data_IF_064956342843
#
_entry.id   IF_064956342843
#
_cell.length_a   1.000
_cell.length_b   1.000
_cell.length_c   1.000
_cell.angle_alpha   90.00
_cell.angle_beta   90.00
_cell.angle_gamma   90.00
#
_symmetry.space_group_name_H-M   'P 1'
#
loop_
_entity.id
_entity.type
_entity.pdbx_description
1 polymer ?
#
# COMPACT_ATOMS: atom_id res chain seq x y z
N UNK A 1 18.39 -24.59 0.50
CA UNK A 1 16.71 -23.57 -0.60
C UNK A 1 15.62 -24.39 -0.21
N UNK A 2 15.69 -26.10 -0.93
CA UNK A 2 14.39 -26.62 -0.83
C UNK A 2 13.41 -26.68 0.25
N UNK A 3 14.31 -27.12 1.37
CA UNK A 3 13.34 -27.09 2.70
C UNK A 3 12.65 -25.73 3.13
N UNK A 4 13.21 -24.82 3.07
CA UNK A 4 12.82 -23.08 3.33
C UNK A 4 11.31 -23.40 2.49
N UNK A 5 11.91 -23.76 0.91
CA UNK A 5 10.71 -23.36 0.04
C UNK A 5 9.25 -23.86 0.39
N UNK A 6 9.41 -25.47 1.30
CA UNK A 6 8.42 -26.28 1.41
C UNK A 6 8.09 -25.61 2.36
N UNK A 7 8.65 -25.80 3.80
CA UNK A 7 8.20 -24.69 4.72
C UNK A 7 8.01 -23.61 4.12
N UNK A 8 7.86 -22.55 3.44
CA UNK A 8 7.01 -21.66 3.01
C UNK A 8 5.88 -21.67 2.13
N UNK A 9 6.21 -23.19 1.50
CA UNK A 9 4.39 -23.31 0.50
C UNK A 9 3.28 -23.58 1.59
N UNK A 10 3.95 -24.64 2.86
CA UNK A 10 2.63 -25.09 4.02
C UNK A 10 2.23 -23.60 4.51
N UNK A 11 2.98 -22.86 4.60
CA UNK A 11 2.39 -21.53 5.72
C UNK A 11 1.58 -21.21 4.37
N UNK A 12 1.97 -20.69 3.14
CA UNK A 12 1.02 -20.26 2.47
C UNK A 12 -0.03 -20.34 1.88
N UNK A 13 -0.09 -22.20 1.85
CA UNK A 13 -1.34 -22.65 1.35
C UNK A 13 -2.71 -22.63 2.82
N UNK A 14 -1.69 -23.03 4.00
CA UNK A 14 -2.70 -22.87 4.72
C UNK A 14 -3.26 -21.14 5.06
N UNK A 15 -2.47 -20.00 5.19
CA UNK A 15 -3.09 -18.80 4.52
C UNK A 15 -3.87 -18.52 3.76
N UNK A 16 -4.10 -19.05 2.44
CA UNK A 16 -4.80 -18.83 0.86
C UNK A 16 -6.18 -19.82 1.47
N UNK A 17 -5.83 -21.08 2.31
CA UNK A 17 -6.84 -21.88 2.56
C UNK A 17 -8.03 -21.14 3.44
N UNK A 18 -7.36 -20.15 4.57
CA UNK A 18 -8.75 -19.22 4.81
C UNK A 18 -9.06 -18.17 4.12
N UNK A 19 -8.49 -17.36 2.91
CA UNK A 19 -9.29 -16.96 2.11
C UNK A 19 -10.11 -17.90 1.19
N UNK A 20 -10.48 -18.91 1.02
CA UNK A 20 -11.48 -19.72 0.53
C UNK A 20 -10.37 -20.39 -0.79
N UNK A 21 -9.02 -20.58 -0.70
CA UNK A 21 -8.00 -21.27 -1.55
C UNK A 21 -7.44 -20.19 -2.69
N UNK A 22 -7.71 -18.96 -2.52
CA UNK A 22 -7.05 -18.16 -3.55
C UNK A 22 -7.16 -16.53 -3.00
N UNK A 23 -6.19 -16.14 -3.34
CA UNK A 23 -5.65 -14.46 -2.90
C UNK A 23 -6.88 -13.39 -4.15
N UNK A 24 -7.51 -12.53 -3.06
CA UNK A 24 -8.52 -11.54 -3.67
C UNK A 24 -7.46 -10.17 -4.41
N UNK A 25 -6.71 -10.53 -4.16
CA UNK A 25 -5.39 -9.02 -4.67
C UNK A 25 -5.71 -9.06 -6.20
N UNK A 26 -6.05 -9.98 -7.17
CA UNK A 26 -6.35 -9.82 -8.17
C UNK A 26 -7.23 -9.23 -8.82
N UNK A 27 -7.95 -9.49 -8.28
CA UNK A 27 -9.48 -9.51 -8.44
C UNK A 27 -9.89 -7.58 -7.88
N UNK A 28 -9.24 -7.81 -6.96
CA UNK A 28 -9.54 -6.32 -6.33
C UNK A 28 -8.85 -4.80 -7.05
N UNK A 29 -7.26 -5.60 -7.65
CA UNK A 29 -6.81 -4.78 -8.73
C UNK A 29 -7.50 -4.91 -9.62
N UNK A 30 -8.02 -5.59 -10.41
CA UNK A 30 -8.70 -5.49 -11.53
C UNK A 30 -10.72 -4.13 -11.32
N UNK A 31 -10.59 -4.25 -10.25
CA UNK A 31 -11.51 -3.69 -9.97
C UNK A 31 -10.81 -2.02 -10.09
N UNK A 32 -9.98 -1.84 -9.51
CA UNK A 32 -9.38 -0.36 -9.51
C UNK A 32 -8.95 -0.24 -10.80
N UNK A 33 -8.35 -1.10 -11.54
CA UNK A 33 -7.84 -0.64 -13.40
C UNK A 33 -9.30 -0.09 -14.02
N UNK A 34 -10.30 -0.76 -13.78
CA UNK A 34 -11.42 -0.85 -14.72
C UNK A 34 -11.90 0.63 -14.08
N UNK A 35 -11.90 0.95 -12.97
CA UNK A 35 -12.42 2.42 -12.10
C UNK A 35 -11.49 3.57 -12.53
N UNK A 36 -9.79 3.38 -12.92
CA UNK A 36 -9.30 3.97 -12.78
C UNK A 36 -9.35 4.02 -14.81
N UNK A 37 -9.50 3.34 -15.62
CA UNK A 37 -9.55 3.67 -17.19
C UNK A 37 -10.85 4.69 -17.46
N UNK A 38 -12.20 4.30 -16.65
CA UNK A 38 -13.54 5.09 -16.48
C UNK A 38 -13.03 6.20 -16.21
N UNK A 39 -12.04 6.78 -15.03
CA UNK A 39 -11.91 7.84 -14.50
C UNK A 39 -10.76 8.80 -15.53
N UNK A 40 -9.54 7.74 -16.13
CA UNK A 40 -8.78 8.53 -17.07
C UNK A 40 -9.67 9.26 -18.23
N UNK A 41 -10.88 7.91 -18.90
CA UNK A 41 -11.13 8.63 -20.11
C UNK A 41 -12.11 9.92 -19.73
N UNK A 42 -12.44 10.33 -18.65
CA UNK A 42 -13.18 11.71 -18.66
C UNK A 42 -11.92 12.81 -18.55
N UNK A 43 -11.24 12.54 -17.85
CA UNK A 43 -10.17 13.97 -17.36
C UNK A 43 -8.98 13.92 -18.76
N UNK A 44 -8.86 12.86 -19.62
CA UNK A 44 -7.71 13.02 -20.47
C UNK A 44 -8.80 12.43 -21.97
N UNK A 45 -9.62 13.33 -22.31
CA UNK A 45 -10.72 13.07 -23.35
C UNK A 45 -9.94 13.06 -25.13
N UNK A 46 -9.11 13.57 -24.69
CA UNK A 46 -8.14 13.49 -25.96
C UNK A 46 -7.01 12.79 -26.04
N UNK A 47 -6.92 11.35 -25.31
CA UNK A 47 -6.24 10.04 -25.13
C UNK A 47 -6.92 8.96 -24.95
N UNK A 48 -6.49 8.01 -25.81
CA UNK A 48 -7.16 6.73 -26.09
C UNK A 48 -6.18 6.12 -24.97
N UNK A 49 -7.10 5.73 -23.77
CA UNK A 49 -6.59 5.10 -23.18
C UNK A 49 -6.72 4.17 -22.36
N UNK A 50 -6.01 2.94 -21.92
CA UNK A 50 -5.98 1.53 -21.46
C UNK A 50 -4.97 1.53 -20.21
N UNK A 51 -5.75 0.96 -19.52
CA UNK A 51 -5.20 0.36 -17.80
C UNK A 51 -4.51 -1.15 -17.70
N UNK A 52 -3.28 -1.16 -17.73
CA UNK A 52 -2.79 -2.93 -17.32
C UNK A 52 -2.31 -3.42 -16.70
N UNK A 53 -2.42 -4.37 -16.24
CA UNK A 53 -2.15 -4.89 -14.50
C UNK A 53 -0.62 -5.51 -14.89
N UNK A 54 0.45 -5.39 -14.06
CA UNK A 54 1.64 -5.79 -13.98
C UNK A 54 2.18 -5.97 -12.48
N UNK A 55 2.34 -6.98 -12.68
CA UNK A 55 2.42 -7.97 -11.16
C UNK A 55 3.82 -8.26 -10.89
N UNK A 56 4.46 -8.07 -9.68
CA UNK A 56 5.66 -8.43 -9.71
C UNK A 56 5.95 -9.79 -9.57
N UNK A 57 4.90 -10.48 -8.68
CA UNK A 57 5.71 -12.03 -8.76
C UNK A 57 3.93 -12.70 -8.46
N UNK A 58 3.58 -12.48 -9.25
CA UNK A 58 2.11 -13.12 -10.09
C UNK A 58 1.68 -12.94 -11.53
N UNK A 59 0.79 -13.43 -11.77
CA UNK A 59 -0.03 -12.98 -12.75
C UNK A 59 -1.23 -11.96 -13.26
N UNK A 60 -0.96 -10.52 -14.20
CA UNK A 60 -0.34 -10.85 -15.27
C UNK A 60 1.26 -10.40 -14.56
N UNK A 61 2.37 -10.98 -14.58
CA UNK A 61 3.76 -11.02 -14.73
C UNK A 61 4.13 -9.60 -15.56
N UNK A 62 5.14 -8.70 -15.18
CA UNK A 62 5.75 -7.88 -15.98
C UNK A 62 6.06 -7.78 -17.00
N UNK A 63 6.89 -8.93 -17.77
CA UNK A 63 7.06 -9.39 -19.03
C UNK A 63 5.67 -9.84 -19.81
N UNK A 64 4.40 -10.41 -19.31
CA UNK A 64 3.61 -10.25 -19.96
C UNK A 64 2.52 -8.94 -20.66
N UNK A 65 2.97 -8.23 -19.21
CA UNK A 65 2.00 -6.84 -19.76
C UNK A 65 2.92 -6.29 -20.37
N UNK A 66 4.17 -6.34 -20.56
CA UNK A 66 5.15 -5.81 -21.62
C UNK A 66 4.10 -5.90 -22.69
N UNK A 67 4.56 -7.29 -23.15
CA UNK A 67 4.14 -7.79 -24.44
C UNK A 67 2.46 -6.91 -24.71
N UNK A 68 1.62 -7.74 -24.06
CA UNK A 68 0.25 -6.73 -24.25
C UNK A 68 0.10 -5.43 -24.37
N UNK A 69 0.66 -4.66 -24.01
CA UNK A 69 1.29 -3.10 -23.94
C UNK A 69 1.74 -2.51 -25.47
N UNK A 70 2.95 -3.73 -25.86
CA UNK A 70 3.30 -3.83 -27.21
C UNK A 70 2.31 -3.85 -28.12
N UNK A 71 1.48 -4.87 -28.26
CA UNK A 71 0.64 -5.38 -28.89
C UNK A 71 -0.51 -4.32 -28.96
N UNK A 72 -1.05 -3.45 -28.26
CA UNK A 72 -2.15 -2.41 -27.83
C UNK A 72 -1.35 -1.17 -28.79
N UNK A 73 0.34 -1.15 -28.95
CA UNK A 73 0.30 -0.14 -29.88
C UNK A 73 0.46 1.43 -28.99
N UNK A 74 1.19 1.13 -28.06
CA UNK A 74 1.10 2.55 -26.69
C UNK A 74 2.18 3.28 -27.43
N UNK A 75 1.73 4.17 -27.65
CA UNK A 75 2.64 5.45 -27.68
C UNK A 75 3.51 6.41 -26.57
N UNK A 76 2.90 6.18 -25.55
CA UNK A 76 3.56 6.76 -24.13
C UNK A 76 2.71 5.09 -22.95
N UNK A 77 3.19 5.36 -21.96
CA UNK A 77 2.93 4.39 -20.79
C UNK A 77 3.54 5.14 -19.73
N UNK A 78 2.43 4.98 -18.87
CA UNK A 78 2.47 5.73 -17.42
C UNK A 78 2.87 4.69 -15.96
N UNK A 79 3.88 4.27 -15.80
CA UNK A 79 3.80 3.59 -14.73
C UNK A 79 3.99 4.28 -13.54
N UNK A 80 2.27 3.02 -12.63
CA UNK A 80 1.64 3.52 -11.78
C UNK A 80 1.97 2.46 -10.20
N UNK A 81 2.93 2.72 -9.87
CA UNK A 81 2.94 1.15 -8.83
C UNK A 81 2.21 1.47 -7.52
N UNK A 82 1.23 0.61 -7.33
CA UNK A 82 0.65 0.33 -6.29
C UNK A 82 1.22 0.60 -4.97
N UNK A 83 1.84 1.13 -4.79
CA UNK A 83 2.62 1.47 -3.44
C UNK A 83 2.82 3.06 -3.28
N UNK A 84 2.00 3.22 -2.16
CA UNK A 84 1.78 5.04 -1.87
C UNK A 84 3.16 5.40 -1.10
N UNK A 85 3.93 4.70 -0.91
CA UNK A 85 5.45 4.94 0.08
C UNK A 85 6.20 4.69 -0.66
N UNK A 86 7.33 4.68 -1.10
CA UNK A 86 8.38 4.55 -2.00
C UNK A 86 8.91 3.40 -0.67
N UNK A 87 9.82 2.38 -1.41
CA UNK A 87 10.57 1.54 -1.19
C UNK A 87 11.95 1.04 -2.41
N UNK A 88 13.10 0.95 -1.71
CA UNK A 88 13.86 -0.27 -2.64
C UNK A 88 13.59 -1.17 -2.82
N UNK A 89 12.64 -2.13 -1.90
CA UNK A 89 12.36 -3.43 -1.99
C UNK A 89 11.04 -3.42 -3.25
N UNK A 90 10.27 -2.73 -3.18
CA UNK A 90 8.96 -2.46 -3.63
C UNK A 90 8.81 -1.83 -5.28
N UNK A 91 8.59 -0.80 -4.95
CA UNK A 91 8.59 0.38 -6.26
C UNK A 91 9.71 0.16 -6.98
N UNK A 92 10.94 0.76 -6.29
CA UNK A 92 12.43 0.68 -7.05
C UNK A 92 12.50 -1.03 -8.12
N UNK A 93 11.80 -2.15 -7.27
CA UNK A 93 11.91 -3.24 -7.70
C UNK A 93 10.97 -3.68 -8.89
N UNK A 94 9.89 -3.05 -9.27
CA UNK A 94 8.50 -2.84 -9.75
C UNK A 94 9.32 -1.95 -10.84
N UNK A 95 9.69 -0.77 -10.86
CA UNK A 95 9.98 0.03 -12.10
C UNK A 95 11.44 -0.36 -12.59
N UNK A 96 12.36 -0.86 -11.82
CA UNK A 96 13.47 -1.33 -12.58
C UNK A 96 13.36 -2.51 -13.42
N UNK A 97 12.03 -3.76 -13.37
CA UNK A 97 12.01 -4.74 -13.94
C UNK A 97 11.13 -4.23 -15.33
N UNK A 98 10.34 -3.39 -14.66
CA UNK A 98 9.79 -2.58 -16.39
C UNK A 98 10.54 -2.28 -17.15
N UNK A 99 11.64 -1.01 -16.39
CA UNK A 99 12.74 -0.65 -17.28
C UNK A 99 13.24 -1.27 -17.98
N UNK A 100 13.82 -3.04 -17.65
CA UNK A 100 14.98 -3.74 -18.33
C UNK A 100 14.20 -4.78 -19.13
N UNK A 101 12.77 -4.64 -19.22
CA UNK A 101 12.14 -5.28 -20.68
C UNK A 101 11.33 -4.24 -21.15
N UNK A 102 10.88 -2.80 -21.01
CA UNK A 102 10.26 -2.37 -21.73
C UNK A 102 11.06 -0.91 -21.97
N UNK A 103 12.62 -1.44 -22.50
CA UNK A 103 13.21 -0.07 -23.20
C UNK A 103 13.15 0.63 -24.09
N UNK A 104 12.14 0.09 -25.32
CA UNK A 104 12.04 1.14 -26.44
C UNK A 104 10.83 1.58 -26.53
N UNK A 105 9.55 1.29 -25.10
CA UNK A 105 8.54 2.42 -24.69
C UNK A 105 8.40 3.18 -24.03
N UNK A 106 8.25 4.35 -24.47
CA UNK A 106 8.28 5.96 -23.41
C UNK A 106 7.42 5.54 -22.62
N UNK A 107 8.27 5.63 -21.78
CA UNK A 107 7.42 5.43 -19.91
C UNK A 107 7.87 6.69 -19.04
N UNK A 108 7.04 7.26 -18.26
CA UNK A 108 6.62 7.73 -17.30
C UNK A 108 6.47 7.69 -15.73
N UNK A 109 7.64 8.12 -15.22
CA UNK A 109 7.15 6.80 -13.74
C UNK A 109 6.58 7.77 -12.58
N UNK A 110 5.66 7.41 -12.36
CA UNK A 110 5.07 7.97 -10.82
C UNK A 110 5.57 7.16 -9.94
N UNK A 111 6.39 7.70 -9.38
CA UNK A 111 7.35 7.21 -7.99
C UNK A 111 6.42 6.89 -6.25
N UNK A 112 6.49 7.48 -6.31
CA UNK A 112 5.32 7.45 -5.15
C UNK A 112 4.19 8.65 -4.71
N UNK A 113 3.36 8.66 -4.14
CA UNK A 113 2.18 9.53 -3.76
C UNK A 113 1.85 9.49 -2.30
N UNK A 114 2.32 9.01 -1.36
CA UNK A 114 2.25 9.17 0.05
C UNK A 114 1.46 10.36 0.64
N UNK A 115 1.65 11.88 -0.40
CA UNK A 115 0.47 12.79 -0.12
C UNK A 115 -0.47 13.13 -0.22
N UNK A 116 -0.66 12.15 -1.48
CA UNK A 116 -2.22 12.62 -2.48
C UNK A 116 -3.67 12.98 -2.17
N UNK A 117 -4.08 13.66 -1.97
CA UNK A 117 -5.13 14.20 -1.88
C UNK A 117 -5.93 12.86 -1.31
N UNK A 118 -6.34 12.59 -2.61
CA UNK A 118 -7.60 11.55 -2.89
C UNK A 118 -7.17 10.03 -2.31
N UNK A 119 -5.94 9.94 -1.65
CA UNK A 119 -5.66 8.67 -1.42
C UNK A 119 -5.77 9.53 0.32
N UNK A 120 -5.46 10.31 1.27
CA UNK A 120 -5.55 10.86 2.23
C UNK A 120 -7.01 11.11 2.69
N UNK A 121 -7.72 11.60 1.62
CA UNK A 121 -9.18 12.27 2.01
C UNK A 121 -10.11 10.43 1.82
N UNK A 122 -9.36 9.27 0.89
CA UNK A 122 -10.25 8.11 1.36
C UNK A 122 -9.99 7.13 2.31
N UNK A 123 -8.32 7.42 3.50
CA UNK A 123 -8.60 7.11 4.23
C UNK A 123 -9.22 7.63 5.56
N UNK A 124 -9.69 9.34 5.21
CA UNK A 124 -9.88 9.74 6.41
C UNK A 124 -11.74 9.20 6.13
N UNK A 125 -12.02 9.23 4.85
CA UNK A 125 -13.48 8.85 5.08
C UNK A 125 -14.22 7.36 5.55
N UNK A 126 -12.58 6.59 5.46
CA UNK A 126 -12.91 5.45 5.86
C UNK A 126 -12.97 4.81 7.55
N UNK A 127 -11.65 6.04 7.61
CA UNK A 127 -11.75 5.89 9.04
C UNK A 127 -12.50 6.34 10.07
N UNK A 128 -13.14 7.70 9.74
CA UNK A 128 -14.42 8.02 10.35
C UNK A 128 -15.60 7.25 10.07
N UNK A 129 -15.74 6.19 9.26
CA UNK A 129 -17.37 5.22 9.02
C UNK A 129 -17.25 4.63 10.57
N UNK A 130 -15.71 3.98 10.04
CA UNK A 130 -15.36 3.41 11.14
C UNK A 130 -15.57 3.60 12.63
N UNK A 131 -14.83 4.61 13.17
CA UNK A 131 -15.12 5.48 14.28
C UNK A 131 -16.55 5.31 14.77
N UNK A 132 -17.29 5.69 13.48
CA UNK A 132 -18.63 5.65 13.93
C UNK A 132 -19.74 4.38 14.13
N UNK A 133 -18.69 3.59 13.49
CA UNK A 133 -19.84 1.88 14.19
C UNK A 133 -18.93 1.51 15.74
N UNK A 134 -17.61 2.02 16.00
CA UNK A 134 -17.21 1.72 17.14
C UNK A 134 -18.10 2.19 18.40
N UNK A 135 -18.03 1.76 19.62
CA UNK A 135 -18.81 1.93 21.15
C UNK A 135 -17.98 3.06 21.40
N UNK A 136 -18.97 4.06 21.61
CA UNK A 136 -18.58 5.52 22.15
C UNK A 136 -18.18 5.87 23.65
N UNK A 137 -18.34 4.54 24.31
CA UNK A 137 -18.20 4.62 25.63
C UNK A 137 -16.42 4.08 26.04
N UNK A 138 -16.08 3.45 25.08
CA UNK A 138 -14.67 2.71 25.06
C UNK A 138 -13.82 3.80 24.51
N UNK A 139 -12.57 4.20 25.15
CA UNK A 139 -11.32 4.91 24.77
C UNK A 139 -10.89 3.96 23.50
N UNK A 140 -10.40 5.21 22.47
CA UNK A 140 -10.06 4.65 21.32
C UNK A 140 -8.64 5.23 20.86
N UNK A 141 -7.93 3.95 20.13
CA UNK A 141 -6.33 4.38 19.82
C UNK A 141 -6.46 3.71 18.21
N UNK A 142 -6.35 4.52 17.57
CA UNK A 142 -6.17 4.31 16.12
C UNK A 142 -4.52 3.96 15.80
N UNK A 143 -4.13 2.42 15.24
CA UNK A 143 -3.12 2.18 15.14
C UNK A 143 -2.67 1.57 13.29
N UNK A 144 -2.35 3.06 13.32
CA UNK A 144 -1.63 2.87 11.30
C UNK A 144 -0.52 1.62 11.15
N UNK A 145 -1.48 0.51 10.71
CA UNK A 145 -0.14 -0.14 10.07
C UNK A 145 0.52 -0.48 9.30
N UNK A 146 1.60 -1.01 8.78
CA UNK A 146 2.74 -0.86 7.94
C UNK A 146 3.70 -1.91 7.67
N UNK A 147 3.71 -2.44 6.42
CA UNK A 147 4.31 -3.85 6.08
C UNK A 147 6.39 -3.17 6.52
N UNK A 148 6.90 -4.32 7.68
CA UNK A 148 7.82 -4.09 8.18
C UNK A 148 8.89 -3.68 7.09
N UNK A 149 10.20 -3.32 7.02
CA UNK A 149 11.18 -3.53 6.03
C UNK A 149 12.24 -3.60 7.08
N UNK A 150 13.58 -3.87 6.58
CA UNK A 150 14.19 -4.25 7.25
C UNK A 150 15.23 -2.64 7.68
N UNK A 151 15.36 -2.37 9.58
CA UNK A 151 16.02 -1.18 9.73
C UNK A 151 17.60 -0.50 8.96
N UNK A 152 17.85 -1.78 8.33
CA UNK A 152 19.42 -1.63 7.39
C UNK A 152 18.99 -0.49 6.58
N UNK A 153 17.72 -0.81 5.67
CA UNK A 153 17.47 -0.06 4.38
C UNK A 153 17.14 1.02 4.98
N UNK A 154 16.52 1.51 6.25
CA UNK A 154 16.12 2.47 6.21
C UNK A 154 17.45 3.64 6.84
N UNK A 155 18.03 3.32 7.72
CA UNK A 155 19.52 3.77 7.83
C UNK A 155 20.36 3.71 6.86
N UNK A 156 20.40 3.27 5.47
CA UNK A 156 21.08 3.60 4.19
C UNK A 156 20.52 4.36 3.15
N UNK A 157 19.37 4.92 3.70
CA UNK A 157 18.43 6.15 3.52
C UNK A 157 17.10 5.96 2.12
N UNK A 158 16.62 4.76 2.54
CA UNK A 158 15.18 4.50 2.24
C UNK A 158 13.93 5.43 2.63
N UNK A 159 13.57 5.94 1.74
CA UNK A 159 12.57 6.97 2.52
C UNK A 159 10.97 5.95 3.04
N UNK A 160 10.58 4.70 3.03
CA UNK A 160 9.52 4.24 3.43
C UNK A 160 8.99 4.58 4.30
N UNK A 161 9.91 4.66 5.72
CA UNK A 161 9.43 4.90 6.91
C UNK A 161 8.80 6.33 7.27
N UNK A 162 9.56 7.50 6.82
CA UNK A 162 9.85 9.06 6.56
C UNK A 162 8.19 9.08 5.64
N UNK A 163 8.11 8.24 4.56
CA UNK A 163 6.94 8.48 4.29
C UNK A 163 5.31 7.95 4.60
N UNK A 164 5.38 6.74 5.05
CA UNK A 164 4.50 6.34 5.66
C UNK A 164 4.28 7.11 7.06
N UNK A 165 4.79 8.05 7.90
CA UNK A 165 5.08 8.78 8.74
C UNK A 165 4.05 10.28 7.91
N UNK A 166 4.68 10.49 7.34
CA UNK A 166 3.97 11.58 6.13
C UNK A 166 2.34 11.18 6.30
N UNK A 167 2.27 10.03 5.28
CA UNK A 167 0.76 9.59 5.06
C UNK A 167 -0.07 9.97 6.57
N UNK A 168 0.46 9.42 7.61
CA UNK A 168 -0.35 9.56 8.64
C UNK A 168 -0.25 10.82 9.46
N UNK A 169 0.61 11.82 9.06
CA UNK A 169 0.68 13.23 9.97
C UNK A 169 -0.92 13.78 8.80
N UNK A 170 -0.67 13.13 7.43
CA UNK A 170 -2.04 14.32 6.83
C UNK A 170 -3.11 13.66 7.15
N UNK A 171 -3.09 12.59 6.93
CA UNK A 171 -4.46 11.67 7.62
C UNK A 171 -5.00 11.95 8.74
N UNK A 172 -4.01 12.19 10.04
CA UNK A 172 -4.71 12.53 11.26
C UNK A 172 -4.71 14.18 11.41
N UNK A 173 -4.70 15.27 10.23
CA UNK A 173 -5.15 16.44 10.22
C UNK A 173 -6.52 16.65 10.85
N UNK A 174 -7.59 15.41 10.34
CA UNK A 174 -8.88 15.90 10.42
C UNK A 174 -9.24 14.53 11.96
N UNK A 175 -8.28 14.46 12.64
CA UNK A 175 -8.89 13.23 13.90
C UNK A 175 -7.70 14.07 14.90
N UNK A 176 -8.85 14.06 16.03
CA UNK A 176 -7.94 14.29 17.33
C UNK A 176 -8.01 12.75 17.93
N UNK A 177 -7.94 11.65 17.65
CA UNK A 177 -7.61 10.62 18.53
C UNK A 177 -6.24 9.86 19.00
N UNK A 178 -6.13 9.51 19.95
CA UNK A 178 -4.73 8.97 20.10
C UNK A 178 -4.76 8.12 18.87
N UNK A 179 -3.17 7.78 18.38
CA UNK A 179 -3.12 7.06 17.49
C UNK A 179 -1.33 6.75 17.54
N UNK A 180 -0.99 5.89 17.01
CA UNK A 180 0.68 5.07 17.02
C UNK A 180 0.61 4.85 15.37
N UNK A 181 2.04 4.62 14.91
CA UNK A 181 2.24 3.71 13.71
C UNK A 181 3.28 2.66 14.42
N UNK A 182 2.93 1.76 13.84
CA UNK A 182 3.34 0.83 13.84
C UNK A 182 3.66 -0.49 12.71
N UNK A 183 4.47 -1.68 12.88
CA UNK A 183 4.58 -2.86 11.69
C UNK A 183 4.86 -3.99 11.86
N UNK A 184 3.95 -4.80 10.96
CA UNK A 184 3.83 -6.27 10.92
C UNK A 184 4.61 -7.04 9.74
N UNK A 185 4.02 -8.19 10.12
CA UNK A 185 4.93 -8.96 9.04
C UNK A 185 6.43 -8.98 8.95
N UNK A 186 6.66 -9.26 10.01
CA UNK A 186 8.41 -9.23 10.47
C UNK A 186 8.58 -11.00 10.02
N UNK A 187 9.45 -11.14 9.84
CA UNK A 187 9.94 -12.40 9.17
C UNK A 187 11.61 -12.82 9.57
N UNK A 188 12.18 -13.66 10.07
CA UNK A 188 13.59 -14.30 10.52
C UNK A 188 13.81 -12.87 11.47
N UNK A 189 15.69 -13.00 11.52
CA UNK A 189 16.23 -12.90 12.66
C UNK A 189 17.01 -11.06 12.05
N UNK A 190 16.16 -10.56 11.57
CA UNK A 190 16.70 -9.44 11.15
C UNK A 190 16.15 -8.58 12.11
N UNK A 191 16.95 -7.13 12.35
CA UNK A 191 16.48 -5.88 12.83
C UNK A 191 15.36 -5.25 12.05
N UNK A 192 13.73 -5.51 12.31
CA UNK A 192 13.11 -4.62 11.55
C UNK A 192 12.60 -3.66 12.69
N UNK A 193 11.73 -2.27 11.58
CA UNK A 193 11.30 -1.41 11.88
C UNK A 193 10.70 -1.77 13.01
N UNK A 194 10.60 -0.58 14.05
CA UNK A 194 9.73 -0.29 14.98
C UNK A 194 9.16 0.65 15.35
N UNK A 195 7.59 0.62 16.35
CA UNK A 195 7.42 -0.19 17.35
C UNK A 195 6.67 -1.60 16.67
N UNK A 196 6.56 -3.05 16.67
CA UNK A 196 6.01 -3.86 16.05
C UNK A 196 4.19 -3.74 16.28
N UNK A 197 3.59 -4.69 15.32
CA UNK A 197 2.18 -4.53 16.14
C UNK A 197 1.78 -4.67 17.19
N UNK A 198 2.39 -6.16 17.78
CA UNK A 198 2.10 -6.82 18.83
C UNK A 198 2.64 -5.90 20.06
N UNK A 199 3.41 -5.43 19.72
CA UNK A 199 4.07 -3.96 20.83
C UNK A 199 2.88 -3.60 21.46
N UNK A 200 2.23 -2.66 20.09
CA UNK A 200 1.34 -1.60 20.40
C UNK A 200 0.36 -2.15 20.86
N UNK A 201 -0.22 -3.55 20.26
CA UNK A 201 -1.43 -4.06 21.08
C UNK A 201 -1.18 -4.40 22.67
N UNK A 202 -0.32 -4.57 22.79
CA UNK A 202 0.23 -5.27 24.32
C UNK A 202 0.27 -3.78 25.00
N UNK A 203 0.74 -2.20 24.81
CA UNK A 203 0.04 -1.16 25.34
C UNK A 203 -1.19 -0.91 25.38
N UNK A 204 -2.01 -0.99 24.06
CA UNK A 204 -3.16 -0.74 24.16
C UNK A 204 -4.09 -1.97 25.29
N UNK A 205 -3.58 -3.07 25.22
CA UNK A 205 -4.34 -3.91 26.54
C UNK A 205 -3.82 -3.18 27.86
N UNK A 206 -2.74 -2.99 28.08
CA UNK A 206 -2.25 -2.45 29.20
C UNK A 206 -3.62 -1.04 29.96
N UNK A 207 -2.78 0.10 28.74
CA UNK A 207 -3.75 1.03 29.00
C UNK A 207 -5.19 0.97 28.56
N UNK A 208 -6.33 -0.34 28.83
CA UNK A 208 -7.73 -0.44 28.58
C UNK A 208 -7.91 0.08 27.63
N UNK A 209 -7.53 0.64 26.28
CA UNK A 209 -8.18 0.72 25.33
C UNK A 209 -8.50 0.42 24.02
N UNK A 210 -9.80 0.72 23.69
CA UNK A 210 -9.87 -0.38 21.97
C UNK A 210 -9.33 0.46 20.86
N UNK A 211 -8.80 -0.24 20.03
CA UNK A 211 -8.27 -0.37 19.01
C UNK A 211 -8.75 -0.14 17.10
N UNK A 212 -8.70 0.79 16.61
CA UNK A 212 -8.80 0.72 15.15
C UNK A 212 -7.40 0.95 13.77
N UNK A 213 -7.54 -0.90 13.46
CA UNK A 213 -6.03 -0.59 12.87
C UNK A 213 -6.95 0.04 11.29
N UNK A 214 -5.72 0.82 10.90
CA UNK A 214 -5.45 1.48 9.47
C UNK A 214 -4.10 0.94 8.80
N UNK A 215 -4.67 -0.08 7.72
CA UNK A 215 -3.52 -0.46 6.55
C UNK A 215 -2.78 0.27 5.91
N UNK A 216 -2.11 1.17 6.18
CA UNK A 216 -2.12 2.48 5.66
C UNK A 216 -0.90 2.21 4.37
N UNK A 217 -0.16 1.31 4.25
CA UNK A 217 0.53 0.99 3.14
C UNK A 217 0.29 0.26 2.12
N UNK A 218 -1.10 -0.30 2.18
CA UNK A 218 -1.99 -1.49 1.19
C UNK A 218 -3.18 -0.70 1.22
N UNK A 219 -3.07 -0.63 -0.30
CA UNK A 219 -4.58 -0.22 -0.94
C UNK A 219 -5.06 -1.04 -1.76
N UNK A 220 -4.94 -2.14 -1.66
CA UNK A 220 -6.25 -3.42 -1.98
C UNK A 220 -5.56 -4.50 -0.45
N UNK A 221 -6.66 -5.26 -0.01
CA UNK A 221 -7.09 -6.28 0.72
C UNK A 221 -6.40 -7.68 0.06
N UNK A 222 -5.68 -8.35 0.82
CA UNK A 222 -4.80 -9.50 0.60
C UNK A 222 -4.44 -10.03 1.81
N UNK A 223 -3.82 -11.33 1.75
CA UNK A 223 -3.34 -12.21 3.10
C UNK A 223 -2.78 -11.31 4.16
N UNK A 224 -2.32 -10.22 3.98
CA UNK A 224 -1.75 -9.43 5.34
C UNK A 224 -2.53 -7.99 5.93
N UNK A 225 -4.11 -8.30 4.95
CA UNK A 225 -5.04 -8.00 5.53
C UNK A 225 -5.83 -8.85 6.35
N UNK A 226 -6.38 -9.31 5.40
CA UNK A 226 -7.48 -10.46 5.86
C UNK A 226 -7.21 -11.52 6.63
N UNK A 227 -6.35 -12.35 6.80
CA UNK A 227 -5.38 -12.94 7.89
C UNK A 227 -4.71 -12.06 9.00
N UNK A 228 -3.73 -11.99 8.28
CA UNK A 228 -2.38 -10.97 9.67
C UNK A 228 -3.29 -10.48 10.40
N UNK A 229 -3.94 -9.10 9.89
CA UNK A 229 -4.98 -8.18 10.62
C UNK A 229 -6.33 -8.51 11.39
N UNK A 230 -6.92 -9.42 10.60
CA UNK A 230 -8.54 -10.06 10.73
C UNK A 230 -8.81 -11.02 11.13
N UNK A 231 -7.64 -12.00 11.12
CA UNK A 231 -7.85 -13.16 12.03
C UNK A 231 -6.59 -13.43 13.11
N UNK A 232 -5.42 -12.76 12.82
CA UNK A 232 -4.28 -13.75 13.71
C UNK A 232 -4.18 -12.37 14.81
N UNK A 233 -3.95 -11.15 14.19
CA UNK A 233 -4.04 -10.02 14.89
C UNK A 233 -5.36 -9.78 16.15
N UNK A 234 -6.52 -9.85 15.54
CA UNK A 234 -8.07 -9.69 16.15
C UNK A 234 -7.69 -11.25 17.45
N UNK A 235 -7.55 -12.11 16.75
CA UNK A 235 -7.59 -13.40 18.14
C UNK A 235 -6.37 -13.04 19.25
N UNK A 236 -5.65 -11.93 18.40
CA UNK A 236 -4.67 -11.98 19.46
C UNK A 236 -4.90 -11.02 20.70
N UNK A 237 -5.72 -9.60 20.26
CA UNK A 237 -6.21 -8.76 20.78
C UNK A 237 -6.99 -9.17 21.54
N UNK A 238 -8.53 -10.08 21.36
CA UNK A 238 -9.18 -10.96 22.59
C UNK A 238 -8.61 -12.07 23.60
N UNK A 239 -7.32 -12.14 23.66
CA UNK A 239 -6.57 -13.06 23.71
C UNK A 239 -5.81 -12.30 25.30
N UNK A 240 -5.88 -10.77 24.74
CA UNK A 240 -5.55 -9.25 25.29
C UNK A 240 -6.56 -8.62 26.33
N UNK A 241 -7.66 -9.25 26.02
CA UNK A 241 -8.49 -8.23 26.58
C UNK A 241 -9.22 -7.07 25.92
N UNK A 242 -8.28 -6.55 25.33
CA UNK A 242 -8.55 -5.55 24.60
C UNK A 242 -10.16 -5.17 24.35
N UNK A 243 -10.72 -4.13 24.80
CA UNK A 243 -11.80 -4.22 25.10
C UNK A 243 -12.97 -3.86 23.75
N UNK A 244 -12.27 -3.47 22.25
CA UNK A 244 -12.65 -3.33 20.80
C UNK A 244 -11.33 -3.44 20.05
N UNK A 245 -11.90 -4.04 19.48
CA UNK A 245 -11.46 -4.43 17.84
C UNK A 245 -11.70 -3.97 16.64
N UNK A 246 -11.37 -2.74 15.84
CA UNK A 246 -12.10 -2.81 14.12
C UNK A 246 -11.03 -2.50 13.59
N UNK A 247 -11.07 -2.82 12.33
CA UNK A 247 -10.04 -2.34 10.98
C UNK A 247 -11.03 -1.35 10.05
N UNK A 248 -10.00 -0.62 10.16
CA UNK A 248 -10.18 0.21 8.42
C UNK A 248 -10.33 -0.41 7.39
N UNK A 249 -11.22 -0.83 6.28
CA UNK A 249 -10.63 -1.37 5.18
C UNK A 249 -9.52 -0.42 3.87
N UNK A 250 -8.56 -0.98 3.34
CA UNK A 250 -7.59 -0.72 2.42
C UNK A 250 -9.20 0.31 1.35
N UNK A 251 -8.18 1.25 0.90
CA UNK A 251 -9.12 2.19 -0.13
C UNK A 251 -9.28 1.82 -1.36
N UNK A 252 -8.46 0.50 -1.86
CA UNK A 252 -9.60 -0.29 -2.27
C UNK A 252 -9.91 0.48 -3.97
N UNK A 253 -10.87 0.05 -4.32
CA UNK A 253 -11.40 1.59 -5.59
C UNK A 253 -12.20 2.51 -4.97
N UNK A 254 -11.74 3.22 -3.94
CA UNK A 254 -12.87 4.08 -3.25
C UNK A 254 -12.64 5.72 -4.41
N UNK A 255 -13.91 6.14 -4.55
CA UNK A 255 -13.74 6.89 -5.89
C UNK A 255 -13.03 8.51 -5.66
N UNK A 256 -12.39 8.73 -4.57
CA UNK A 256 -11.12 9.52 -4.45
C UNK A 256 -9.76 9.12 -4.10
N UNK A 257 -9.56 8.02 -4.16
CA UNK A 257 -8.59 7.01 -4.38
C UNK A 257 -8.19 7.18 -5.46
N UNK A 258 -9.17 6.86 -6.62
CA UNK A 258 -9.00 6.70 -8.13
C UNK A 258 -9.01 7.88 -8.67
N UNK A 259 -9.94 8.73 -8.45
CA UNK A 259 -9.83 10.02 -9.42
C UNK A 259 -7.97 10.60 -8.79
N UNK A 260 -7.65 10.80 -7.11
CA UNK A 260 -6.53 10.86 -7.30
C UNK A 260 -5.36 10.17 -8.17
N UNK A 261 -5.33 8.71 -8.17
CA UNK A 261 -4.63 7.73 -8.90
C UNK A 261 -4.49 8.58 -10.67
N UNK A 262 -5.89 8.85 -11.13
CA UNK A 262 -5.97 9.47 -12.46
C UNK A 262 -5.45 11.10 -12.93
N UNK A 263 -5.69 11.81 -11.53
CA UNK A 263 -4.63 13.27 -11.27
C UNK A 263 -3.36 12.67 -11.62
N UNK A 264 -2.89 12.03 -10.79
CA UNK A 264 -1.52 11.77 -10.85
C UNK A 264 -0.59 11.27 -12.40
N UNK A 265 -1.62 10.38 -13.41
CA UNK A 265 -1.21 9.98 -14.56
C UNK A 265 -1.35 11.48 -15.51
N UNK A 266 -2.52 12.09 -15.01
CA UNK A 266 -2.93 13.41 -16.08
C UNK A 266 -1.82 14.25 -15.70
N UNK A 267 -0.99 14.78 -14.78
CA UNK A 267 -0.07 15.37 -14.48
C UNK A 267 1.10 15.04 -15.01
N UNK A 268 1.37 13.11 -15.43
CA UNK A 268 2.37 13.01 -15.74
C UNK A 268 2.54 13.43 -17.48
N UNK A 269 1.38 12.91 -18.17
CA UNK A 269 1.04 13.36 -19.07
C UNK A 269 1.29 14.56 -19.53
N UNK A 270 1.00 15.72 -18.61
CA UNK A 270 1.02 17.15 -19.11
C UNK A 270 2.18 17.81 -18.88
N UNK A 271 3.02 17.31 -17.65
CA UNK A 271 4.50 17.64 -17.70
C UNK A 271 5.28 17.08 -18.55
N UNK A 272 4.90 15.52 -19.13
CA UNK A 272 6.16 14.68 -20.13
C UNK A 272 7.20 14.33 -19.51
N UNK A 273 7.13 14.47 -18.38
CA UNK A 273 8.22 13.91 -17.35
C UNK A 273 7.94 12.52 -16.39
N UNK A 274 8.85 12.00 -15.76
CA UNK A 274 8.61 11.24 -14.31
C UNK A 274 8.10 12.46 -13.43
N UNK A 275 7.69 11.65 -12.35
CA UNK A 275 7.61 12.17 -10.70
C UNK A 275 8.80 12.80 -10.51
N UNK A 276 9.47 14.39 -10.94
CA UNK A 276 10.74 14.49 -9.89
C UNK A 276 10.07 15.09 -8.17
N UNK A 277 11.05 14.84 -7.46
CA UNK A 277 11.13 15.48 -6.08
C UNK A 277 9.90 15.56 -5.65
N UNK A 278 10.20 14.30 -5.15
CA UNK A 278 8.90 14.42 -4.03
C UNK A 278 9.86 15.37 -2.85
N UNK A 279 9.12 15.89 -1.59
CA UNK A 279 9.66 16.57 -0.64
C UNK A 279 10.34 15.82 0.57
N UNK A 280 10.51 14.70 -0.15
CA UNK A 280 12.04 13.73 0.71
C UNK A 280 12.74 14.64 1.21
N UNK A 281 13.54 14.89 2.67
CA UNK A 281 14.99 15.33 3.43
C UNK A 281 15.99 14.63 2.65
N UNK A 282 17.20 15.42 2.42
CA UNK A 282 18.21 15.27 1.79
C UNK A 282 18.80 14.24 2.10
N UNK A 283 18.78 13.47 3.26
CA UNK A 283 19.34 12.59 3.67
C UNK A 283 18.23 11.17 3.45
N UNK A 284 17.52 11.31 2.33
CA UNK A 284 17.25 10.16 2.37
C UNK A 284 17.67 9.94 0.67
N UNK A 285 19.18 9.40 0.40
CA UNK A 285 19.35 9.26 -0.75
C UNK A 285 18.60 8.73 -1.98
N UNK A 286 17.85 7.22 -1.12
CA UNK A 286 17.82 6.16 -2.41
C UNK A 286 15.56 6.85 -2.27
N UNK A 287 15.70 7.83 -2.16
CA UNK A 287 14.18 8.31 -2.79
C UNK A 287 14.30 8.51 -4.46
N UNK A 288 13.59 7.56 -4.82
CA UNK A 288 13.31 7.24 -6.10
C UNK A 288 13.00 8.83 -7.19
N UNK A 289 12.50 9.51 -6.70
CA UNK A 289 12.20 11.04 -7.06
C UNK A 289 13.35 11.68 -6.98
N UNK A 290 14.55 11.55 -6.96
CA UNK A 290 15.55 12.03 -6.52
C UNK A 290 16.72 11.92 -7.86
N UNK A 291 16.27 11.24 -9.18
CA UNK A 291 17.27 10.45 -10.11
C UNK A 291 17.00 11.43 -11.05
#
# INVERSE_FOLDING_TARGET
>A
ARLIAARRTSKAQHIYKKLGGKSPLLENTQCQQQALEKSLSKILPEWTSRVFIAMRYWHPLTEETVTAVKEWGADLVVTLPLYPQYSTTTTASSLKRWHDLAANLKSLDQVCYYQEPGFIQAYQELIQQTLNQAPSTIPLRLLFSAHGIPQKLVNQGDPYQWQVEQSVANIMQAFTVEHRICYQSRVGPLQWLEPSFEDELNKAAQDHVGVIVIPVAFVSEHSETLVELDMDFKAKALELNIPYYGRVPTVGDHPAFIAGLAQLVANRVAAQQSSQGGSCPAQLTKCGCRG
#
